data_IF_525015864085
#
_entry.id   IF_525015864085
#
_cell.length_a   1.000
_cell.length_b   1.000
_cell.length_c   1.000
_cell.angle_alpha   90.00
_cell.angle_beta   90.00
_cell.angle_gamma   90.00
#
_symmetry.space_group_name_H-M   'P 1'
#
loop_
_entity.id
_entity.type
_entity.pdbx_description
1 polymer ?
#
# COMPACT_ATOMS: atom_id res chain seq x y z
N UNK A 1 -3.05 -5.90 -9.17
CA UNK A 1 -3.03 -7.77 -8.92
C UNK A 1 -1.97 -8.38 -10.21
N UNK A 2 -2.09 -8.00 -11.05
CA UNK A 2 -0.75 -8.53 -12.16
C UNK A 2 0.76 -8.34 -12.00
N UNK A 3 0.80 -7.06 -11.03
CA UNK A 3 2.11 -6.33 -10.45
C UNK A 3 2.45 -7.01 -9.73
N UNK A 4 1.78 -7.23 -8.71
CA UNK A 4 2.52 -8.35 -7.23
C UNK A 4 2.58 -9.58 -7.47
N UNK A 5 1.80 -10.50 -8.27
CA UNK A 5 1.97 -11.93 -8.97
C UNK A 5 3.12 -11.70 -10.13
N UNK A 6 3.71 -10.32 -10.34
CA UNK A 6 4.91 -10.13 -11.41
C UNK A 6 5.99 -10.27 -10.14
N UNK A 7 5.70 -9.53 -9.44
CA UNK A 7 6.91 -9.49 -8.30
C UNK A 7 7.64 -10.56 -7.62
N UNK A 8 6.60 -11.51 -7.11
CA UNK A 8 6.45 -12.36 -6.73
C UNK A 8 7.54 -13.51 -7.70
N UNK A 9 6.61 -13.52 -8.58
CA UNK A 9 7.40 -15.11 -9.69
C UNK A 9 9.04 -14.15 -10.13
N UNK A 10 9.32 -12.79 -9.92
CA UNK A 10 10.48 -12.73 -9.93
C UNK A 10 11.48 -12.69 -8.94
N UNK A 11 10.75 -12.32 -7.80
CA UNK A 11 11.58 -12.93 -6.41
C UNK A 11 12.00 -14.42 -6.37
N UNK A 12 11.07 -15.07 -6.81
CA UNK A 12 11.48 -16.43 -6.60
C UNK A 12 11.97 -17.29 -7.85
N UNK A 13 12.73 -16.12 -9.05
CA UNK A 13 13.39 -16.73 -10.05
C UNK A 13 14.89 -16.19 -9.40
N UNK A 14 14.91 -14.96 -8.48
CA UNK A 14 16.24 -14.70 -8.19
C UNK A 14 16.40 -15.18 -7.22
N UNK A 15 15.74 -15.82 -6.17
CA UNK A 15 16.01 -16.76 -5.27
C UNK A 15 16.24 -18.10 -5.73
N UNK A 16 15.88 -18.52 -6.58
CA UNK A 16 16.49 -19.74 -7.93
C UNK A 16 17.59 -19.55 -8.20
N UNK A 17 18.27 -18.42 -8.45
CA UNK A 17 19.59 -18.25 -9.59
C UNK A 17 20.64 -18.30 -8.43
N UNK A 18 20.63 -17.94 -7.00
CA UNK A 18 21.27 -18.10 -5.97
C UNK A 18 21.22 -19.28 -5.11
N UNK A 19 20.57 -20.19 -4.85
CA UNK A 19 20.20 -21.85 -3.84
C UNK A 19 21.33 -22.36 -5.00
N UNK A 20 21.64 -23.59 -4.08
CA UNK A 20 22.21 -24.41 -4.74
C UNK A 20 21.32 -25.51 -5.17
N UNK A 21 21.80 -26.10 -6.46
CA UNK A 21 21.29 -26.84 -6.87
C UNK A 21 20.12 -28.31 -6.20
N UNK A 22 20.74 -27.95 -5.67
CA UNK A 22 20.13 -29.54 -4.46
C UNK A 22 18.73 -28.97 -3.76
N UNK A 23 18.89 -27.41 -3.76
CA UNK A 23 17.55 -26.78 -2.96
C UNK A 23 16.90 -26.27 -4.01
N UNK A 24 17.10 -26.25 -5.23
CA UNK A 24 15.82 -25.68 -6.34
C UNK A 24 14.99 -26.57 -6.53
N UNK A 25 14.66 -27.47 -6.48
CA UNK A 25 13.43 -28.32 -6.65
C UNK A 25 12.07 -27.99 -5.42
N UNK A 26 12.90 -27.83 -3.86
CA UNK A 26 11.98 -27.13 -3.13
C UNK A 26 11.17 -26.09 -2.95
N UNK A 27 11.71 -25.16 -4.05
CA UNK A 27 11.12 -23.97 -4.39
C UNK A 27 10.21 -23.96 -5.38
N UNK A 28 9.23 -24.51 -4.57
CA UNK A 28 7.84 -24.48 -6.22
C UNK A 28 6.95 -23.05 -5.71
N UNK A 29 6.45 -22.61 -6.68
CA UNK A 29 5.55 -21.43 -7.14
C UNK A 29 4.64 -20.59 -5.76
N UNK A 30 3.87 -22.11 -5.48
CA UNK A 30 2.89 -21.53 -4.27
C UNK A 30 3.33 -21.73 -2.91
N UNK A 31 4.64 -22.50 -3.05
CA UNK A 31 5.07 -22.47 -1.39
C UNK A 31 5.76 -21.17 -1.22
N UNK A 32 6.56 -20.32 -2.22
CA UNK A 32 7.17 -19.22 -2.24
C UNK A 32 5.99 -18.01 -2.50
N UNK A 33 5.14 -18.31 -3.19
CA UNK A 33 3.58 -17.37 -2.68
C UNK A 33 3.19 -17.33 -1.23
N UNK A 34 3.37 -18.27 -0.60
CA UNK A 34 3.22 -18.71 0.34
C UNK A 34 4.21 -17.84 1.74
N UNK A 35 4.78 -18.09 1.53
CA UNK A 35 6.44 -17.72 2.21
C UNK A 35 6.03 -16.06 1.73
N UNK A 36 6.04 -15.49 0.54
CA UNK A 36 6.04 -13.95 0.18
C UNK A 36 5.03 -13.93 1.47
N UNK A 37 3.59 -14.30 0.89
CA UNK A 37 2.61 -13.55 2.35
C UNK A 37 2.54 -13.56 3.83
N UNK A 38 2.96 -14.59 3.93
CA UNK A 38 3.55 -15.13 5.19
C UNK A 38 4.79 -13.99 6.11
N UNK A 39 5.82 -13.74 5.25
CA UNK A 39 6.67 -12.34 5.73
C UNK A 39 6.21 -11.18 5.65
N UNK A 40 4.86 -10.84 4.33
CA UNK A 40 4.61 -9.61 4.18
C UNK A 40 3.35 -9.43 5.30
N UNK A 41 2.69 -10.15 5.76
CA UNK A 41 1.72 -10.01 6.73
C UNK A 41 2.18 -10.31 8.55
N UNK A 42 3.09 -11.00 8.64
CA UNK A 42 3.32 -11.55 9.99
C UNK A 42 4.83 -10.49 10.26
N UNK A 43 6.07 -10.04 9.51
CA UNK A 43 7.04 -9.65 9.91
C UNK A 43 6.36 -8.42 11.09
N UNK A 44 7.56 -7.93 11.98
CA UNK A 44 7.76 -6.62 12.61
C UNK A 44 9.26 -6.29 11.51
N UNK A 45 8.86 -4.43 11.84
CA UNK A 45 10.04 -3.43 11.09
C UNK A 45 11.04 -3.91 12.69
N UNK A 46 12.67 -3.80 12.27
CA UNK A 46 13.80 -3.89 12.86
C UNK A 46 14.57 -2.66 12.18
N UNK A 47 15.52 -1.89 12.95
CA UNK A 47 16.24 -0.96 12.35
C UNK A 47 17.18 -1.57 11.47
N UNK A 48 17.15 -1.55 10.28
CA UNK A 48 18.27 -1.71 9.50
C UNK A 48 19.35 -1.76 9.79
N UNK A 49 19.98 -0.86 10.70
CA UNK A 49 21.24 -0.62 11.07
C UNK A 49 21.34 -1.44 12.65
N UNK A 50 20.41 -1.79 13.38
CA UNK A 50 20.75 -2.96 13.86
C UNK A 50 20.98 -4.42 13.31
N UNK A 51 20.12 -4.21 12.32
CA UNK A 51 20.22 -6.16 11.30
C UNK A 51 22.25 -5.65 10.90
N UNK A 52 22.26 -4.91 10.48
CA UNK A 52 23.34 -4.69 9.50
C UNK A 52 24.83 -4.97 10.74
N UNK A 53 24.72 -4.34 12.14
CA UNK A 53 25.43 -4.23 13.10
C UNK A 53 25.96 -5.69 13.31
N UNK A 54 24.63 -6.56 13.36
CA UNK A 54 24.61 -8.05 14.28
C UNK A 54 25.40 -8.49 12.98
N UNK A 55 24.97 -8.25 11.53
CA UNK A 55 25.50 -9.16 10.17
C UNK A 55 27.46 -8.72 10.30
N UNK A 56 28.14 -7.82 10.36
CA UNK A 56 29.10 -7.45 10.81
C UNK A 56 29.73 -8.19 11.51
N UNK A 57 29.10 -8.79 12.15
CA UNK A 57 29.94 -9.82 13.47
C UNK A 57 29.63 -11.59 12.72
N UNK A 58 29.46 -11.41 11.77
CA UNK A 58 28.94 -12.39 11.47
C UNK A 58 30.39 -13.61 10.38
N UNK A 59 30.98 -14.50 10.99
CA UNK A 59 32.01 -14.83 10.22
C UNK A 59 31.71 -15.48 9.00
N UNK A 60 31.18 -15.19 8.20
CA UNK A 60 31.10 -15.30 6.81
C UNK A 60 30.27 -14.09 5.81
N UNK A 61 30.02 -12.90 6.96
CA UNK A 61 29.05 -11.86 6.45
C UNK A 61 27.44 -12.51 6.37
N UNK A 62 26.50 -11.45 5.69
CA UNK A 62 25.15 -11.69 5.59
C UNK A 62 24.97 -12.55 4.43
N UNK A 63 24.04 -13.45 4.43
CA UNK A 63 24.19 -14.68 3.43
C UNK A 63 23.43 -13.94 1.91
N UNK A 64 23.08 -13.19 2.16
CA UNK A 64 22.14 -12.41 1.07
C UNK A 64 22.05 -11.03 0.65
N UNK A 65 23.24 -10.61 1.19
CA UNK A 65 23.67 -8.74 1.33
C UNK A 65 23.64 -7.48 -0.06
N UNK A 66 24.19 -8.80 -1.39
CA UNK A 66 24.51 -8.71 -2.62
C UNK A 66 23.24 -9.13 -3.24
N UNK A 67 21.39 -9.49 -2.54
CA UNK A 67 20.67 -9.96 -3.36
C UNK A 67 19.58 -9.01 -2.86
N UNK A 68 19.53 -8.45 -1.78
CA UNK A 68 18.60 -7.72 -1.22
C UNK A 68 18.45 -6.38 -1.85
N UNK A 69 17.12 -5.95 -2.65
CA UNK A 69 16.61 -5.23 -3.43
C UNK A 69 16.77 -3.35 -2.47
N UNK A 70 16.83 -3.80 -1.41
CA UNK A 70 16.27 -3.07 0.04
C UNK A 70 17.30 -2.94 1.50
N UNK A 71 17.50 -2.19 2.31
CA UNK A 71 18.63 -2.92 3.62
C UNK A 71 17.16 -3.84 4.27
N UNK A 72 17.91 -4.59 4.95
CA UNK A 72 16.91 -5.80 5.98
C UNK A 72 16.44 -4.69 7.02
N UNK A 73 14.76 -5.19 7.28
CA UNK A 73 14.59 -4.09 8.16
C UNK A 73 12.94 -5.22 8.73
N UNK A 74 13.07 -6.58 8.34
CA UNK A 74 11.81 -7.26 8.54
C UNK A 74 12.40 -8.30 9.77
N UNK A 75 11.32 -9.01 10.71
CA UNK A 75 11.70 -10.02 11.42
C UNK A 75 10.67 -10.91 11.72
N UNK A 76 10.45 -12.43 11.25
CA UNK A 76 9.11 -13.05 11.67
C UNK A 76 9.46 -13.40 13.49
N UNK A 77 8.30 -12.85 14.60
CA UNK A 77 8.49 -12.92 15.45
C UNK A 77 7.03 -13.66 16.21
N UNK A 78 7.58 -15.17 16.41
CA UNK A 78 6.59 -16.09 16.84
C UNK A 78 5.66 -15.61 17.92
N UNK A 79 4.43 -15.69 18.46
CA UNK A 79 3.63 -14.89 19.23
C UNK A 79 3.34 -13.77 19.51
N UNK A 80 4.13 -12.92 18.80
CA UNK A 80 3.88 -11.48 18.49
C UNK A 80 2.92 -11.37 16.95
N UNK A 81 3.25 -12.08 16.35
CA UNK A 81 2.34 -12.72 15.08
C UNK A 81 0.57 -13.17 15.01
N UNK A 82 0.45 -13.21 15.93
CA UNK A 82 -1.03 -13.47 16.66
C UNK A 82 -1.40 -12.48 17.36
N UNK A 83 -1.16 -11.25 17.04
CA UNK A 83 -1.97 -10.06 17.75
C UNK A 83 -2.96 -9.46 16.45
N UNK A 84 -3.90 -8.80 16.23
CA UNK A 84 -5.12 -8.44 15.39
C UNK A 84 -4.68 -6.74 15.31
N UNK A 85 -4.82 -6.44 14.40
CA UNK A 85 -5.01 -4.84 13.81
C UNK A 85 -6.10 -4.36 14.28
N UNK A 86 -5.85 -3.14 15.31
CA UNK A 86 -6.99 -2.42 15.11
C UNK A 86 -6.79 -0.94 14.79
N UNK A 87 -7.44 0.09 13.79
CA UNK A 87 -7.24 1.24 13.37
C UNK A 87 -7.34 2.26 15.00
N UNK A 88 -6.48 3.07 14.89
CA UNK A 88 -6.46 4.17 15.58
C UNK A 88 -5.84 3.67 17.57
N UNK A 89 -5.25 2.52 17.33
CA UNK A 89 -4.37 1.61 18.56
C UNK A 89 -3.41 2.47 18.18
N UNK A 90 -2.90 3.31 18.97
CA UNK A 90 -0.86 3.49 19.23
C UNK A 90 -0.19 2.38 19.84
N UNK A 91 0.79 1.77 19.00
CA UNK A 91 2.01 0.86 19.29
C UNK A 91 2.77 1.23 18.98
N UNK A 92 3.88 1.02 20.00
CA UNK A 92 5.13 1.41 20.50
C UNK A 92 6.20 -0.13 20.26
N UNK A 93 7.05 -0.08 19.67
CA UNK A 93 7.89 -1.19 19.26
C UNK A 93 9.33 -0.95 19.19
N UNK A 94 10.53 -1.73 20.80
CA UNK A 94 11.43 -1.61 20.33
C UNK A 94 12.55 -2.25 20.48
N UNK A 95 13.67 -2.41 20.44
CA UNK A 95 14.61 -3.87 20.99
C UNK A 95 14.96 -3.06 22.19
N UNK A 96 15.43 -4.23 23.05
CA UNK A 96 15.64 -4.13 24.04
C UNK A 96 17.13 -3.04 24.72
N UNK A 97 17.83 -3.07 23.31
CA UNK A 97 18.81 -2.67 23.09
C UNK A 97 19.41 -1.75 21.96
N UNK A 98 20.19 -0.77 22.82
CA UNK A 98 20.37 0.07 21.49
C UNK A 98 21.33 -0.25 20.67
N UNK A 99 21.81 0.40 19.21
CA UNK A 99 22.57 -0.12 18.06
C UNK A 99 24.25 -0.49 18.92
N UNK A 100 24.29 0.83 19.51
CA UNK A 100 25.90 1.40 20.60
C UNK A 100 25.74 0.10 21.65
N UNK A 101 24.81 -0.22 22.58
CA UNK A 101 25.09 -1.08 23.60
C UNK A 101 25.01 -2.77 22.78
N UNK A 102 24.21 -3.00 21.59
CA UNK A 102 24.68 -3.97 20.57
C UNK A 102 26.01 -4.13 20.03
N UNK A 103 26.86 -3.30 19.60
CA UNK A 103 27.58 -3.05 19.54
C UNK A 103 28.82 -3.33 20.31
N UNK A 104 28.92 -2.60 21.37
CA UNK A 104 29.55 -2.62 23.06
C UNK A 104 29.37 -4.41 22.82
N UNK A 105 28.51 -4.95 23.09
CA UNK A 105 28.31 -6.37 23.35
C UNK A 105 29.24 -7.48 22.33
N UNK A 106 28.68 -7.01 21.37
CA UNK A 106 29.61 -7.25 20.18
C UNK A 106 31.03 -7.86 20.37
N UNK A 107 31.80 -6.60 20.06
CA UNK A 107 32.70 -6.48 20.57
C UNK A 107 33.72 -6.71 21.67
N UNK A 108 32.88 -7.11 22.85
CA UNK A 108 33.59 -7.86 23.92
C UNK A 108 33.29 -9.19 24.15
N UNK A 109 32.86 -10.14 23.14
CA UNK A 109 31.92 -11.27 22.54
C UNK A 109 31.41 -11.86 23.76
N UNK A 110 30.88 -10.62 24.46
CA UNK A 110 29.34 -11.13 24.94
C UNK A 110 28.22 -11.69 24.97
N UNK A 111 27.20 -12.41 25.13
CA UNK A 111 26.04 -12.84 24.74
C UNK A 111 24.86 -11.90 24.86
N UNK A 112 24.36 -12.05 23.23
CA UNK A 112 23.70 -10.86 22.47
C UNK A 112 22.13 -11.35 23.21
N UNK A 113 21.72 -10.82 23.74
CA UNK A 113 20.30 -11.07 24.41
C UNK A 113 19.48 -10.35 23.54
N UNK A 114 18.63 -10.54 22.96
CA UNK A 114 17.75 -9.40 22.10
C UNK A 114 16.15 -9.84 22.64
N UNK A 115 15.48 -8.86 23.15
CA UNK A 115 14.20 -8.66 23.25
C UNK A 115 13.16 -8.25 22.35
N UNK A 116 12.19 -8.05 21.45
CA UNK A 116 11.30 -7.28 20.53
C UNK A 116 10.25 -6.75 21.70
N UNK A 117 10.45 -5.48 21.99
CA UNK A 117 9.09 -5.11 23.37
C UNK A 117 8.23 -4.42 22.16
N UNK A 118 6.66 -4.49 22.67
CA UNK A 118 5.67 -4.40 22.45
C UNK A 118 4.57 -3.51 23.61
N UNK A 119 4.31 -2.12 23.19
CA UNK A 119 3.74 -1.50 24.15
C UNK A 119 2.46 -0.88 23.31
N UNK A 120 1.45 -1.62 23.83
CA UNK A 120 0.42 -0.46 23.60
C UNK A 120 -0.27 0.59 24.35
N UNK A 121 -0.81 1.84 24.14
CA UNK A 121 -1.27 2.66 25.36
C UNK A 121 -3.05 2.46 25.81
N UNK A 122 -3.45 1.45 25.22
CA UNK A 122 -4.69 1.30 25.58
C UNK A 122 -4.72 0.31 26.74
N UNK A 123 -5.59 0.72 27.75
CA UNK A 123 -5.93 0.01 29.15
C UNK A 123 -6.58 -1.48 28.44
N UNK A 124 -6.88 -2.92 28.47
CA UNK A 124 -7.18 -3.74 28.25
C UNK A 124 -7.78 -4.51 29.50
N UNK A 125 -9.45 -5.03 29.40
CA UNK A 125 -9.35 -5.49 30.42
C UNK A 125 -9.54 -6.81 30.11
N UNK A 126 -9.67 -7.87 31.46
CA UNK A 126 -9.79 -9.16 31.40
C UNK A 126 -10.61 -9.66 30.57
N UNK A 127 -9.94 -10.98 29.78
CA UNK A 127 -10.85 -11.68 28.48
C UNK A 127 -10.95 -10.47 27.50
N UNK A 128 -10.66 -9.68 27.25
CA UNK A 128 -10.79 -9.15 25.99
C UNK A 128 -9.28 -9.12 24.70
N UNK A 129 -9.79 -9.23 24.05
CA UNK A 129 -8.05 -9.32 22.66
C UNK A 129 -7.73 -8.22 22.78
N UNK A 130 -6.00 -8.20 22.67
CA UNK A 130 -5.54 -6.81 22.64
C UNK A 130 -5.33 -6.36 21.22
N UNK A 131 -5.51 -5.99 21.03
CA UNK A 131 -5.00 -5.50 19.14
C UNK A 131 -3.53 -4.43 19.32
N UNK A 132 -3.14 -4.60 18.12
CA UNK A 132 -2.21 -3.23 17.74
C UNK A 132 -2.04 -3.07 16.43
N UNK A 133 -1.35 -2.06 16.36
CA UNK A 133 -1.55 -1.18 15.10
C UNK A 133 -0.16 -2.46 13.79
N UNK A 134 -0.49 -1.92 12.89
CA UNK A 134 0.13 -2.94 11.71
C UNK A 134 0.40 -1.35 10.87
N UNK A 135 0.48 -0.30 11.35
CA UNK A 135 0.65 0.97 10.57
C UNK A 135 -1.01 1.64 10.13
N UNK A 136 -0.54 3.23 9.54
CA UNK A 136 -1.73 3.67 8.99
C UNK A 136 -1.83 3.23 7.60
N UNK A 137 -2.62 2.26 7.21
CA UNK A 137 -3.58 1.49 6.02
C UNK A 137 -4.60 1.69 5.55
N UNK A 138 -4.66 1.96 4.37
CA UNK A 138 -6.26 2.08 3.75
C UNK A 138 -6.40 0.49 3.60
N UNK A 139 -8.08 0.34 3.61
CA UNK A 139 -8.65 -0.76 3.33
C UNK A 139 -8.10 -1.53 2.44
N UNK A 140 -7.53 -0.71 0.24
CA UNK A 140 -7.44 -1.30 -0.41
C UNK A 140 -5.60 -2.05 -0.27
N UNK A 141 -5.06 -1.34 0.80
CA UNK A 141 -3.21 -2.58 1.23
C UNK A 141 -4.06 -3.29 2.40
N UNK A 142 -5.25 -3.38 3.31
CA UNK A 142 -5.38 -4.06 4.34
C UNK A 142 -5.98 -5.40 3.42
N UNK A 143 -6.45 -5.13 2.37
CA UNK A 143 -7.13 -6.45 1.67
C UNK A 143 -6.10 -6.83 1.05
N UNK A 144 -5.28 -6.18 0.47
CA UNK A 144 -4.27 -7.12 -0.61
C UNK A 144 -3.12 -7.82 0.23
N UNK A 145 -2.76 -7.17 1.30
CA UNK A 145 -1.59 -7.20 2.22
C UNK A 145 -2.21 -8.58 3.05
N UNK A 146 -3.01 -8.38 4.30
CA UNK A 146 -3.49 -8.57 4.66
C UNK A 146 -4.97 -9.65 5.24
N UNK A 147 -5.77 -9.63 3.83
CA UNK A 147 -7.13 -10.14 3.52
C UNK A 147 -8.05 -9.80 4.03
N UNK A 148 -8.36 -8.48 4.42
CA UNK A 148 -9.00 -7.60 5.46
C UNK A 148 -9.58 -5.91 5.29
N UNK A 149 -10.18 -6.16 5.35
CA UNK A 149 -10.72 -4.38 5.66
C UNK A 149 -11.58 -3.82 6.63
N UNK A 150 -11.16 -2.47 7.43
CA UNK A 150 -12.10 -2.16 8.72
C UNK A 150 -13.25 -1.31 7.69
N UNK A 151 -14.12 -1.46 8.30
CA UNK A 151 -14.94 -0.80 8.06
C UNK A 151 -15.60 0.90 8.63
N UNK A 152 -15.11 1.45 7.95
CA UNK A 152 -15.70 3.18 8.42
C UNK A 152 -13.93 3.17 8.78
N UNK A 153 -12.80 2.53 7.94
CA UNK A 153 -11.61 3.06 8.73
C UNK A 153 -11.14 4.35 8.34
N UNK A 154 -10.46 5.18 9.45
CA UNK A 154 -10.09 6.45 9.79
C UNK A 154 -9.09 6.76 8.72
N UNK A 155 -8.33 6.01 8.01
CA UNK A 155 -7.41 6.08 7.16
C UNK A 155 -7.16 5.45 5.65
N UNK A 156 -8.75 5.31 5.64
CA UNK A 156 -8.88 5.03 4.04
C UNK A 156 -8.72 5.99 3.10
N UNK A 157 -8.15 5.50 1.91
CA UNK A 157 -8.84 6.49 0.93
C UNK A 157 -9.00 5.16 -0.48
N UNK A 158 -9.50 5.82 -1.62
CA UNK A 158 -9.80 4.88 -2.66
C UNK A 158 -8.83 5.40 -3.63
N UNK A 159 -8.02 4.82 -3.67
CA UNK A 159 -6.57 5.32 -5.17
C UNK A 159 -7.09 4.55 -6.48
N UNK A 160 -7.09 5.73 -7.37
CA UNK A 160 -6.99 5.26 -8.83
C UNK A 160 -5.81 5.51 -9.85
N UNK A 161 -5.99 4.64 -11.01
CA UNK A 161 -5.01 5.27 -11.78
C UNK A 161 -5.19 5.86 -13.14
N UNK A 162 -4.68 5.95 -13.69
CA UNK A 162 -4.60 7.00 -14.96
C UNK A 162 -5.63 6.17 -16.08
N UNK A 163 -5.15 4.91 -16.08
CA UNK A 163 -6.15 4.65 -16.73
C UNK A 163 -7.59 4.28 -16.09
N UNK A 164 -7.94 4.55 -15.06
CA UNK A 164 -9.42 4.56 -14.42
C UNK A 164 -9.92 5.93 -15.37
N UNK A 165 -8.88 6.91 -15.16
CA UNK A 165 -9.21 7.87 -15.58
C UNK A 165 -9.30 8.26 -17.48
N UNK A 166 -8.50 7.46 -18.02
CA UNK A 166 -8.99 7.61 -19.07
C UNK A 166 -10.14 6.25 -19.76
N UNK A 167 -10.63 5.59 -18.45
CA UNK A 167 -12.24 4.73 -18.76
C UNK A 167 -13.03 6.28 -18.74
N UNK A 168 -12.88 6.84 -17.41
CA UNK A 168 -13.71 7.79 -17.34
C UNK A 168 -13.60 8.94 -18.48
N UNK A 169 -12.75 9.11 -19.08
CA UNK A 169 -13.14 10.12 -20.12
C UNK A 169 -13.54 9.23 -21.18
N UNK A 170 -13.89 8.22 -21.45
CA UNK A 170 -14.18 7.57 -22.81
C UNK A 170 -15.58 7.46 -22.28
N UNK A 171 -16.10 7.25 -20.84
CA UNK A 171 -17.43 7.05 -20.73
C UNK A 171 -18.14 8.38 -20.72
N UNK A 172 -17.65 9.67 -20.44
CA UNK A 172 -17.91 10.75 -20.30
C UNK A 172 -18.56 11.43 -21.81
N UNK A 173 -19.73 11.34 -21.87
CA UNK A 173 -20.34 11.95 -23.56
C UNK A 173 -19.65 13.32 -23.58
N UNK A 174 -18.85 14.04 -22.83
CA UNK A 174 -18.77 15.65 -23.42
C UNK A 174 -17.03 15.31 -23.52
N UNK A 175 -16.06 14.09 -22.62
CA UNK A 175 -15.06 14.21 -22.54
C UNK A 175 -14.44 13.39 -23.79
N UNK A 176 -15.17 12.07 -24.43
CA UNK A 176 -14.98 11.06 -25.08
C UNK A 176 -14.80 11.59 -26.40
N UNK A 177 -14.44 12.58 -26.55
CA UNK A 177 -14.43 13.13 -28.24
C UNK A 177 -13.11 14.03 -28.11
N UNK A 178 -12.75 14.45 -26.63
CA UNK A 178 -11.77 15.18 -26.45
C UNK A 178 -9.97 14.82 -27.16
N UNK A 179 -9.63 15.71 -27.58
CA UNK A 179 -8.31 14.83 -28.18
C UNK A 179 -7.21 15.39 -27.32
N UNK A 180 -6.60 15.05 -25.92
CA UNK A 180 -5.31 15.31 -25.13
C UNK A 180 -4.63 15.10 -25.78
N UNK A 181 -3.22 15.71 -25.77
CA UNK A 181 -1.97 15.49 -26.36
C UNK A 181 -1.34 14.62 -25.55
N UNK A 182 -0.36 14.06 -26.42
CA UNK A 182 0.46 13.35 -25.52
C UNK A 182 1.76 13.42 -24.77
N UNK A 183 2.17 14.48 -24.82
CA UNK A 183 2.76 15.47 -24.01
C UNK A 183 2.79 15.64 -23.01
N UNK A 184 0.90 15.65 -22.27
CA UNK A 184 0.06 16.02 -20.87
C UNK A 184 0.62 14.74 -20.79
N UNK A 185 0.48 13.01 -21.02
CA UNK A 185 0.45 11.74 -20.05
C UNK A 185 2.00 11.89 -20.15
N UNK A 186 3.03 12.08 -21.17
CA UNK A 186 4.56 11.74 -20.97
C UNK A 186 4.46 12.58 -19.54
N UNK A 187 4.31 13.88 -19.04
CA UNK A 187 4.59 14.59 -18.47
C UNK A 187 4.08 14.23 -17.16
N UNK A 188 3.12 13.86 -17.39
CA UNK A 188 2.68 12.71 -15.72
C UNK A 188 3.11 11.68 -15.44
N UNK A 189 3.30 11.20 -16.25
CA UNK A 189 4.60 10.16 -15.90
C UNK A 189 5.95 10.19 -15.55
N UNK A 190 7.01 11.06 -16.36
CA UNK A 190 8.18 11.72 -16.13
C UNK A 190 7.90 11.71 -14.91
N UNK A 191 7.15 12.61 -14.27
CA UNK A 191 7.15 13.23 -12.73
C UNK A 191 6.79 12.32 -11.81
N UNK A 192 6.18 11.37 -12.05
CA UNK A 192 5.49 10.45 -11.13
C UNK A 192 4.24 11.00 -10.63
N UNK A 193 3.69 11.57 -10.98
CA UNK A 193 2.40 12.78 -10.76
C UNK A 193 0.91 11.54 -11.50
N UNK A 194 0.88 10.51 -11.64
CA UNK A 194 -0.14 9.28 -12.13
C UNK A 194 -0.35 8.60 -11.16
N UNK A 195 1.04 8.72 -9.78
CA UNK A 195 0.76 7.72 -8.89
C UNK A 195 -0.04 8.26 -7.46
N UNK A 196 -0.96 7.71 -6.41
CA UNK A 196 -1.00 8.50 -5.71
C UNK A 196 -2.94 9.29 -6.00
N UNK A 197 -3.59 8.76 -6.80
CA UNK A 197 -4.92 9.38 -7.27
C UNK A 197 -5.95 8.87 -6.50
N UNK A 198 -6.41 9.95 -5.89
CA UNK A 198 -7.47 9.16 -4.71
C UNK A 198 -8.20 10.98 -4.04
N UNK A 199 -9.02 10.87 -3.86
CA UNK A 199 -10.13 11.81 -3.00
C UNK A 199 -9.97 11.22 -1.37
N UNK A 200 -9.44 12.80 -1.09
CA UNK A 200 -9.24 12.58 0.69
C UNK A 200 -10.53 13.72 1.22
N UNK A 201 -11.13 13.20 2.47
CA UNK A 201 -12.00 14.11 3.20
C UNK A 201 -11.06 15.28 3.57
N UNK A 202 -12.15 16.11 3.47
CA UNK A 202 -11.87 17.44 3.57
C UNK A 202 -11.04 18.54 2.64
N UNK A 203 -10.05 18.18 2.04
CA UNK A 203 -9.02 18.47 0.97
C UNK A 203 -9.79 18.67 -0.53
N UNK A 204 -11.12 16.96 -0.64
CA UNK A 204 -11.45 16.56 -1.50
C UNK A 204 -10.93 15.55 -2.67
N UNK A 205 -9.21 16.41 -3.25
CA UNK A 205 -8.61 15.72 -3.54
C UNK A 205 -7.15 15.79 -3.32
N UNK A 206 -6.17 14.85 -3.96
CA UNK A 206 -5.18 14.75 -3.31
C UNK A 206 -4.23 15.51 -4.10
N UNK A 207 -3.21 15.58 -3.99
CA UNK A 207 -2.67 16.58 -4.77
C UNK A 207 -1.97 16.30 -6.47
N UNK A 208 -1.78 14.57 -6.34
CA UNK A 208 -1.33 14.39 -7.59
C UNK A 208 -2.41 14.55 -8.36
N UNK A 209 -4.05 14.01 -7.78
CA UNK A 209 -5.02 14.23 -8.67
C UNK A 209 -5.23 15.62 -8.74
N UNK A 210 -5.41 17.02 -8.03
CA UNK A 210 -5.33 18.04 -8.41
C UNK A 210 -4.71 18.57 -9.66
N UNK A 211 -3.31 18.55 -9.63
CA UNK A 211 -2.36 18.42 -10.52
C UNK A 211 -2.43 17.65 -11.97
N UNK A 212 -3.36 16.47 -12.14
CA UNK A 212 -3.40 15.68 -12.77
C UNK A 212 -4.63 16.23 -13.77
N UNK A 213 -5.52 16.70 -12.89
CA UNK A 213 -7.39 16.96 -13.55
C UNK A 213 -6.63 18.09 -14.31
N UNK A 214 -6.15 19.09 -13.77
CA UNK A 214 -5.77 20.81 -14.66
C UNK A 214 -4.96 20.14 -15.38
N UNK A 215 -3.63 19.74 -15.32
CA UNK A 215 -2.70 19.37 -16.82
C UNK A 215 -3.32 19.12 -17.80
N UNK A 216 -4.63 18.04 -17.56
CA UNK A 216 -5.36 17.31 -18.43
C UNK A 216 -6.55 17.83 -18.86
N UNK A 217 -7.05 18.83 -18.55
CA UNK A 217 -7.94 18.90 -18.48
C UNK A 217 -8.52 20.73 -18.64
N UNK A 218 -7.77 21.88 -17.79
CA UNK A 218 -7.71 23.14 -18.05
C UNK A 218 -7.15 23.57 -19.38
N UNK A 219 -7.16 24.67 -19.96
CA UNK A 219 -6.44 24.92 -21.29
C UNK A 219 -5.58 25.83 -20.92
N UNK A 220 -4.72 26.03 -21.61
CA UNK A 220 -3.32 26.68 -21.19
C UNK A 220 -2.11 26.38 -20.29
N UNK A 221 -2.43 25.12 -19.72
CA UNK A 221 -1.75 24.10 -19.11
C UNK A 221 -0.42 23.64 -19.79
N UNK A 222 -0.34 23.28 -21.41
CA UNK A 222 0.73 22.41 -21.81
C UNK A 222 1.83 23.14 -22.00
N UNK A 223 1.68 24.89 -21.80
CA UNK A 223 3.24 25.94 -21.96
C UNK A 223 3.76 26.23 -20.06
N UNK A 224 2.84 25.69 -19.31
CA UNK A 224 3.31 25.71 -17.96
C UNK A 224 3.00 24.57 -17.01
N UNK A 225 3.26 23.35 -17.39
CA UNK A 225 2.51 22.31 -16.87
C UNK A 225 3.59 21.83 -15.64
N UNK A 226 4.68 22.36 -15.36
CA UNK A 226 6.01 22.86 -14.58
C UNK A 226 5.98 23.47 -13.45
N UNK A 227 5.12 24.27 -13.39
CA UNK A 227 4.87 25.42 -12.71
C UNK A 227 3.23 25.19 -11.82
N UNK A 228 2.52 24.31 -12.46
CA UNK A 228 1.49 23.28 -12.23
C UNK A 228 1.57 22.42 -11.06
N UNK A 229 2.54 21.46 -11.51
CA UNK A 229 2.73 20.73 -10.86
C UNK A 229 3.38 20.50 -9.21
N UNK A 230 4.80 22.01 -9.58
CA UNK A 230 5.51 21.71 -8.38
C UNK A 230 5.47 23.23 -7.90
N UNK A 231 4.25 23.85 -7.94
CA UNK A 231 4.01 25.10 -7.17
C UNK A 231 2.79 24.17 -6.10
N UNK A 232 1.88 25.75 -5.63
CA UNK A 232 0.73 25.20 -4.52
C UNK A 232 -0.15 24.31 -5.04
N UNK A 233 -0.76 23.44 -4.46
CA UNK A 233 -1.57 22.65 -5.05
C UNK A 233 -3.15 23.61 -5.96
N UNK A 234 -2.95 22.88 -6.93
CA UNK A 234 -3.98 23.95 -8.27
C UNK A 234 -5.35 23.80 -7.55
N UNK A 235 -5.97 24.93 -7.50
CA UNK A 235 -7.08 25.27 -7.02
C UNK A 235 -8.84 24.55 -7.55
N UNK A 236 -9.24 24.35 -6.65
CA UNK A 236 -10.50 23.05 -7.19
C UNK A 236 -11.45 23.67 -8.03
N UNK A 237 -11.68 24.84 -8.09
CA UNK A 237 -12.78 25.82 -9.06
C UNK A 237 -13.14 25.11 -10.35
N UNK A 238 -11.53 25.11 -11.88
CA UNK A 238 -11.27 25.62 -12.71
C UNK A 238 -11.66 23.62 -13.07
N UNK A 239 -11.26 22.54 -12.35
CA UNK A 239 -11.56 21.23 -12.11
C UNK A 239 -12.62 20.36 -11.75
N UNK A 240 -13.66 21.05 -10.84
CA UNK A 240 -14.50 21.01 -10.06
C UNK A 240 -15.94 19.97 -10.59
N UNK A 241 -16.13 20.85 -11.52
CA UNK A 241 -16.78 20.27 -12.25
C UNK A 241 -16.82 18.44 -13.11
N UNK A 242 -15.38 18.40 -13.59
CA UNK A 242 -15.03 16.90 -13.61
C UNK A 242 -14.28 16.39 -12.91
N UNK A 243 -14.30 17.26 -11.24
CA UNK A 243 -13.80 15.92 -10.37
C UNK A 243 -15.14 14.90 -9.83
N UNK A 244 -16.24 16.22 -9.73
CA UNK A 244 -17.47 15.43 -9.57
C UNK A 244 -18.01 14.92 -10.55
N UNK A 245 -17.93 14.65 -11.96
CA UNK A 245 -18.14 13.70 -12.91
C UNK A 245 -17.49 12.56 -13.33
N UNK A 246 -15.92 12.57 -12.41
CA UNK A 246 -15.06 11.76 -12.16
C UNK A 246 -15.42 10.48 -10.87
N UNK A 247 -15.94 11.84 -9.76
CA UNK A 247 -16.25 10.63 -8.87
C UNK A 247 -17.69 9.79 -9.03
N UNK A 248 -18.82 10.50 -9.85
CA UNK A 248 -19.82 10.04 -10.11
C UNK A 248 -19.41 8.47 -10.58
N UNK A 249 -18.73 8.52 -11.77
CA UNK A 249 -18.26 7.43 -12.65
C UNK A 249 -17.77 5.88 -11.30
N UNK A 250 -16.67 6.93 -10.72
CA UNK A 250 -16.50 5.73 -9.91
C UNK A 250 -17.22 5.19 -8.82
N UNK A 251 -18.36 5.96 -8.30
CA UNK A 251 -19.52 4.93 -8.05
C UNK A 251 -20.19 4.68 -8.80
N UNK A 252 -20.20 4.60 -10.28
CA UNK A 252 -21.06 3.92 -10.84
C UNK A 252 -20.21 2.49 -10.85
N UNK A 253 -18.64 2.60 -11.22
CA UNK A 253 -17.84 1.37 -11.21
C UNK A 253 -18.44 0.16 -10.24
N UNK A 254 -18.25 1.08 -8.88
CA UNK A 254 -18.42 0.21 -8.27
C UNK A 254 -19.98 -0.79 -7.78
N UNK A 255 -21.13 0.15 -7.92
CA UNK A 255 -22.28 -0.45 -8.15
C UNK A 255 -22.08 -1.54 -9.16
N UNK A 256 -21.39 -1.11 -10.25
CA UNK A 256 -21.60 -2.01 -11.71
C UNK A 256 -21.23 -3.34 -10.84
N UNK A 257 -19.54 -3.38 -9.95
CA UNK A 257 -19.03 -4.26 -9.77
C UNK A 257 -20.10 -5.30 -8.67
N UNK A 258 -20.47 -4.30 -7.60
CA UNK A 258 -21.18 -5.10 -6.22
C UNK A 258 -22.38 -6.03 -6.95
N UNK A 259 -22.90 -5.75 -7.93
CA UNK A 259 -24.62 -5.80 -8.69
C UNK A 259 -24.08 -7.01 -9.52
N UNK A 260 -22.98 -7.09 -10.30
CA UNK A 260 -22.17 -8.24 -10.83
C UNK A 260 -22.08 -9.33 -10.10
N UNK A 261 -21.49 -9.27 -8.77
CA UNK A 261 -20.77 -10.00 -7.68
C UNK A 261 -22.22 -10.65 -7.36
N UNK A 262 -22.97 -9.85 -6.85
CA UNK A 262 -24.61 -10.23 -6.37
C UNK A 262 -25.21 -11.05 -7.03
N UNK A 263 -25.48 -11.20 -8.24
CA UNK A 263 -25.86 -11.84 -9.28
C UNK A 263 -25.43 -13.27 -9.02
N UNK A 264 -24.19 -13.77 -9.19
CA UNK A 264 -23.64 -14.82 -8.80
C UNK A 264 -24.30 -16.02 -7.67
N UNK A 265 -24.60 -17.41 -7.88
CA UNK A 265 -25.60 -17.53 -7.17
C UNK A 265 -24.51 -18.28 -6.07
N UNK A 266 -23.19 -17.48 -5.94
CA UNK A 266 -21.86 -18.48 -4.92
C UNK A 266 -20.50 -17.43 -4.97
N UNK A 267 -20.72 -16.83 -4.06
CA UNK A 267 -19.20 -16.58 -4.07
C UNK A 267 -17.88 -17.53 -2.61
N UNK A 268 -16.84 -17.52 -3.43
CA UNK A 268 -15.78 -17.55 -2.75
C UNK A 268 -15.80 -16.83 -1.32
N UNK A 269 -14.52 -17.17 -0.25
CA UNK A 269 -14.89 -16.09 1.00
C UNK A 269 -14.03 -15.01 0.41
N UNK A 270 -12.81 -15.13 -0.96
CA UNK A 270 -11.96 -13.80 -1.28
C UNK A 270 -13.15 -12.97 -2.23
N UNK A 271 -14.29 -13.08 -2.85
CA UNK A 271 -15.09 -13.19 -3.53
C UNK A 271 -15.84 -12.38 -2.64
N UNK A 272 -16.33 -12.76 -1.77
CA UNK A 272 -17.33 -12.03 -0.57
C UNK A 272 -16.82 -10.62 -0.22
N UNK A 273 -15.30 -10.87 0.51
CA UNK A 273 -14.80 -9.84 0.98
C UNK A 273 -14.35 -8.69 0.23
N UNK A 274 -14.37 -8.91 -1.08
CA UNK A 274 -14.30 -8.45 -2.23
C UNK A 274 -15.29 -7.51 -2.76
N UNK A 275 -16.47 -7.98 -2.50
CA UNK A 275 -17.82 -7.40 -2.71
C UNK A 275 -18.08 -6.27 -1.51
N UNK A 276 -17.72 -6.83 -0.03
CA UNK A 276 -18.15 -5.78 0.81
C UNK A 276 -17.00 -4.65 0.44
N UNK A 277 -15.89 -5.23 0.67
CA UNK A 277 -14.85 -4.00 0.62
C UNK A 277 -15.08 -3.09 -1.04
N UNK A 278 -15.90 -3.53 -1.62
CA UNK A 278 -16.22 -2.49 -2.82
C UNK A 278 -17.00 -1.49 -2.60
N UNK A 279 -18.32 -2.03 -1.59
CA UNK A 279 -19.53 -1.57 -1.03
C UNK A 279 -18.94 -0.29 0.33
N UNK A 280 -18.02 -0.53 0.92
CA UNK A 280 -17.10 0.23 1.44
C UNK A 280 -16.38 0.92 0.67
N UNK A 281 -15.75 1.28 -0.35
CA UNK A 281 -15.40 1.82 -1.16
C UNK A 281 -16.73 2.79 -2.17
N UNK A 282 -17.18 2.53 -1.60
CA UNK A 282 -18.77 3.52 -1.92
C UNK A 282 -18.98 4.12 -0.89
N UNK A 283 -19.52 4.18 0.57
CA UNK A 283 -19.67 4.75 1.55
C UNK A 283 -18.81 5.97 1.46
N UNK A 284 -17.33 5.35 1.37
CA UNK A 284 -16.28 6.37 1.35
C UNK A 284 -16.27 7.64 0.44
N UNK A 285 -16.50 7.10 -0.96
CA UNK A 285 -16.61 8.28 -1.73
C UNK A 285 -18.48 8.91 -1.95
N UNK A 286 -19.37 8.40 -1.60
CA UNK A 286 -20.33 8.93 -1.38
C UNK A 286 -20.36 10.22 -0.34
N UNK A 287 -19.61 9.65 0.98
CA UNK A 287 -19.34 10.53 2.08
C UNK A 287 -18.21 12.27 1.26
N UNK A 288 -17.30 12.01 0.39
CA UNK A 288 -16.79 12.99 -0.59
C UNK A 288 -17.58 13.68 -1.37
N UNK A 289 -18.23 12.69 -1.98
CA UNK A 289 -19.57 13.41 -2.55
C UNK A 289 -20.47 14.31 -1.69
N UNK A 290 -20.92 14.46 -0.80
CA UNK A 290 -21.50 15.11 0.09
C UNK A 290 -21.19 16.24 0.28
N UNK A 291 -19.23 16.56 0.18
CA UNK A 291 -18.88 17.85 1.07
C UNK A 291 -18.32 18.54 -0.92
N UNK A 292 -18.40 17.84 -1.85
CA UNK A 292 -18.76 19.08 -3.04
C UNK A 292 -19.34 20.15 -3.01
#
# INVERSE_FOLDING_TARGET
MVEQNGAIKAGMKRIQSVLREEYKPAIELDKYKWAYFAVNSRSVFLDPMAVKMINSFLPSGSLFEDFLADEPSMALAPFLDFFNHQSGTKTNSELSLSITQIRDRLLKEQPLELFYNLHTDAAHLAGQQIFISYGTHNNTKLLLEYGFFIPSNPDDFVEFTLGTINAFIKHDPELRCLRLPREKYRFLADHHLDEQLFFVPDDLLSHNLAVCLTVLFVERNIHHMKAVAFADTPPLEPIRAIALRLLNFLLLEIEQSVAGLSKLPELSPAGTAYREYRRECGVFLNKIKSSF
#
